data_IF_377470896005
#
_entry.id   IF_377470896005
#
_cell.length_a   1.000
_cell.length_b   1.000
_cell.length_c   1.000
_cell.angle_alpha   90.00
_cell.angle_beta   90.00
_cell.angle_gamma   90.00
#
_symmetry.space_group_name_H-M   'P 1'
#
loop_
_entity.id
_entity.type
_entity.pdbx_description
1 polymer ?
#
# COMPACT_ATOMS: atom_id res chain seq x y z
N UNK A 1 22.60 -10.47 -7.30
CA UNK A 1 22.79 -9.13 -6.25
C UNK A 1 21.20 -8.23 -6.24
N UNK A 2 21.54 -7.28 -7.07
CA UNK A 2 20.67 -6.25 -7.32
C UNK A 2 19.20 -6.78 -7.09
N UNK A 3 18.65 -7.84 -7.59
CA UNK A 3 17.14 -8.70 -8.09
C UNK A 3 16.91 -8.58 -6.62
N UNK A 4 17.98 -9.68 -5.90
CA UNK A 4 17.80 -10.68 -4.38
C UNK A 4 17.60 -9.04 -3.47
N UNK A 5 18.39 -8.18 -3.50
CA UNK A 5 17.64 -6.85 -2.60
C UNK A 5 16.50 -6.25 -2.64
N UNK A 6 16.13 -6.72 -4.22
CA UNK A 6 14.60 -5.53 -4.52
C UNK A 6 13.68 -6.55 -3.82
N UNK A 7 14.06 -7.46 -3.92
CA UNK A 7 12.76 -8.87 -3.63
C UNK A 7 13.12 -8.86 -2.32
N UNK A 8 14.24 -8.71 -1.20
CA UNK A 8 14.30 -8.44 0.12
C UNK A 8 13.19 -7.05 0.37
N UNK A 9 13.66 -6.47 -0.15
CA UNK A 9 13.03 -4.77 0.34
C UNK A 9 11.44 -4.46 0.16
N UNK A 10 10.97 -5.63 -0.89
CA UNK A 10 10.16 -5.36 -1.46
C UNK A 10 8.74 -6.43 -0.49
N UNK A 11 9.95 -7.46 0.24
CA UNK A 11 9.29 -8.58 1.24
C UNK A 11 8.65 -7.62 2.53
N UNK A 12 10.32 -7.42 2.43
CA UNK A 12 9.95 -6.41 3.98
C UNK A 12 9.19 -5.45 3.79
N UNK A 13 8.58 -4.40 2.71
CA UNK A 13 8.27 -3.48 2.90
C UNK A 13 6.00 -4.02 3.07
N UNK A 14 6.07 -4.91 2.22
CA UNK A 14 4.80 -5.47 2.33
C UNK A 14 4.71 -5.82 3.45
N UNK A 15 5.41 -6.57 4.07
CA UNK A 15 5.45 -7.18 5.71
C UNK A 15 4.56 -6.01 6.54
N UNK A 16 5.65 -5.21 6.67
CA UNK A 16 5.46 -3.60 7.47
C UNK A 16 4.12 -3.22 7.35
N UNK A 17 3.56 -2.94 5.64
CA UNK A 17 2.34 -2.89 5.59
C UNK A 17 1.48 -3.39 6.52
N UNK A 18 1.72 -5.27 6.44
CA UNK A 18 0.10 -6.02 6.93
C UNK A 18 0.76 -5.75 8.04
N UNK A 19 1.53 -5.39 9.16
CA UNK A 19 1.74 -5.50 10.58
C UNK A 19 1.30 -4.10 10.87
N UNK A 20 1.46 -3.10 10.13
CA UNK A 20 0.93 -1.81 10.44
C UNK A 20 -1.18 -1.49 10.18
N UNK A 21 -1.59 -2.36 9.13
CA UNK A 21 -2.83 -2.80 9.30
C UNK A 21 -3.47 -3.47 10.61
N UNK A 22 -3.01 -4.66 10.99
CA UNK A 22 -3.74 -5.25 11.65
C UNK A 22 -3.06 -4.39 13.12
N UNK A 23 -2.22 -3.66 13.42
CA UNK A 23 -2.01 -2.47 14.78
C UNK A 23 -3.02 -1.68 14.70
N UNK A 24 -3.53 -0.85 13.02
CA UNK A 24 -4.68 -0.04 13.35
C UNK A 24 -5.67 -0.42 13.55
N UNK A 25 -5.99 -2.12 13.02
CA UNK A 25 -7.60 -2.57 13.65
C UNK A 25 -8.20 -3.04 14.81
N UNK A 26 -6.93 -3.23 15.02
CA UNK A 26 -6.76 -3.82 16.92
C UNK A 26 -6.71 -2.60 17.99
N UNK A 27 -6.16 -1.33 17.24
CA UNK A 27 -6.36 -0.23 17.97
C UNK A 27 -7.80 0.25 17.81
N UNK A 28 -8.59 0.50 16.76
CA UNK A 28 -9.43 0.85 17.05
C UNK A 28 -10.49 -0.18 17.52
N UNK A 29 -10.66 -1.85 17.62
CA UNK A 29 -11.44 -2.30 18.46
C UNK A 29 -11.12 -2.55 19.71
N UNK A 30 -9.76 -1.93 20.28
CA UNK A 30 -9.79 -1.63 21.36
C UNK A 30 -10.68 -0.60 22.50
N UNK A 31 -10.67 0.40 21.12
CA UNK A 31 -11.53 1.59 21.58
C UNK A 31 -13.16 1.89 21.12
N UNK A 32 -13.27 0.64 20.75
CA UNK A 32 -14.85 0.49 19.92
C UNK A 32 -15.45 -0.85 20.05
N UNK A 33 -16.16 -1.21 21.05
CA UNK A 33 -16.59 -2.16 21.32
C UNK A 33 -17.46 -2.95 20.31
N UNK A 34 -18.30 -2.42 20.02
CA UNK A 34 -19.15 -3.11 18.69
C UNK A 34 -18.74 -3.58 17.58
N UNK A 35 -17.53 -2.65 17.40
CA UNK A 35 -16.54 -3.12 16.32
C UNK A 35 -15.41 -4.30 16.50
N UNK A 36 -15.02 -4.56 18.18
CA UNK A 36 -14.43 -5.55 18.65
C UNK A 36 -15.27 -6.41 18.01
N UNK A 37 -16.52 -6.87 18.64
CA UNK A 37 -17.59 -7.89 18.73
C UNK A 37 -16.88 -8.29 17.25
N UNK A 38 -17.72 -7.90 16.31
CA UNK A 38 -17.55 -7.94 14.88
C UNK A 38 -16.61 -8.92 14.28
N UNK A 39 -15.58 -7.70 14.38
CA UNK A 39 -13.64 -7.98 14.48
C UNK A 39 -13.39 -9.07 14.57
N UNK A 40 -13.90 -9.53 16.20
CA UNK A 40 -13.87 -11.04 16.92
C UNK A 40 -14.28 -12.26 15.84
N UNK A 41 -15.50 -12.23 15.65
CA UNK A 41 -16.36 -13.26 14.90
C UNK A 41 -16.63 -13.27 13.53
N UNK A 42 -15.43 -12.17 13.14
CA UNK A 42 -15.72 -12.26 11.27
C UNK A 42 -14.04 -12.97 10.73
N UNK A 43 -14.20 -14.35 10.80
CA UNK A 43 -12.86 -15.14 10.72
C UNK A 43 -12.29 -14.31 9.20
N UNK A 44 -13.02 -13.54 8.60
CA UNK A 44 -11.98 -13.07 7.29
C UNK A 44 -11.16 -11.86 7.77
N UNK A 45 -11.45 -11.35 9.00
CA UNK A 45 -10.50 -10.18 9.69
C UNK A 45 -9.57 -10.86 10.16
N UNK A 46 -9.19 -12.17 10.37
CA UNK A 46 -8.10 -12.84 10.68
C UNK A 46 -6.83 -13.32 9.46
N UNK A 47 -7.75 -12.69 8.20
CA UNK A 47 -6.90 -13.31 7.17
C UNK A 47 -5.09 -12.76 6.88
N UNK A 48 -4.68 -12.61 5.87
CA UNK A 48 -4.12 -12.36 4.81
C UNK A 48 -4.12 -10.85 4.49
N UNK A 49 -3.54 -9.49 5.56
CA UNK A 49 -3.42 -8.39 4.76
C UNK A 49 -2.75 -8.06 3.46
N UNK A 50 -2.15 -8.81 3.07
CA UNK A 50 -1.22 -8.54 1.82
C UNK A 50 -2.59 -8.50 0.60
N UNK A 51 -3.29 -8.78 0.43
CA UNK A 51 -4.34 -8.76 -0.65
C UNK A 51 -5.35 -7.05 -0.48
N UNK A 52 -5.92 -7.24 -1.88
CA UNK A 52 -6.40 -5.77 -1.94
C UNK A 52 -7.49 -5.75 -1.15
N UNK A 53 -8.37 -6.89 -1.35
CA UNK A 53 -9.37 -6.93 -0.62
C UNK A 53 -9.68 -6.28 1.01
N UNK A 54 -8.57 -6.94 1.46
CA UNK A 54 -7.93 -6.90 3.24
C UNK A 54 -7.68 -5.24 3.24
N UNK A 55 -6.57 -4.80 2.02
CA UNK A 55 -6.23 -3.53 2.33
C UNK A 55 -7.69 -2.32 2.13
N UNK A 56 -8.58 -2.62 1.34
CA UNK A 56 -9.53 -1.78 1.08
C UNK A 56 -10.64 -2.00 2.59
N UNK A 57 -10.39 -2.97 3.16
CA UNK A 57 -11.14 -3.25 4.42
C UNK A 57 -10.96 -2.58 5.74
N UNK A 58 -9.53 -2.35 5.67
CA UNK A 58 -8.76 -1.53 6.46
C UNK A 58 -9.06 0.33 6.31
N UNK A 59 -9.21 0.39 5.06
CA UNK A 59 -9.67 1.74 4.20
C UNK A 59 -11.22 2.08 4.91
N UNK A 60 -11.81 0.99 4.34
CA UNK A 60 -13.16 1.51 4.96
C UNK A 60 -13.52 1.00 6.16
N UNK A 61 -12.97 0.75 6.83
CA UNK A 61 -12.95 0.73 8.51
C UNK A 61 -12.48 2.20 9.00
N UNK A 62 -11.21 2.36 8.37
CA UNK A 62 -11.13 4.21 8.97
C UNK A 62 -12.40 5.11 8.26
N UNK A 63 -12.38 5.54 7.34
CA UNK A 63 -13.41 5.86 7.06
C UNK A 63 -14.83 5.85 7.74
N UNK A 64 -15.29 4.55 7.57
CA UNK A 64 -16.63 4.53 8.68
C UNK A 64 -16.64 4.98 10.49
N UNK A 65 -15.21 4.51 10.33
CA UNK A 65 -14.49 5.29 12.06
C UNK A 65 -14.25 6.95 12.13
N UNK A 66 -14.73 7.65 11.25
CA UNK A 66 -14.85 9.24 11.01
C UNK A 66 -13.50 9.73 10.07
N UNK A 67 -12.38 8.66 9.66
CA UNK A 67 -11.45 9.47 9.05
C UNK A 67 -11.82 9.70 7.31
N UNK A 68 -10.99 11.35 7.07
CA UNK A 68 -11.72 11.84 5.86
C UNK A 68 -10.58 11.97 5.00
N UNK A 69 -10.92 12.09 3.63
CA UNK A 69 -9.62 13.21 2.70
C UNK A 69 -9.89 14.16 1.98
N UNK A 70 -9.88 15.06 1.98
CA UNK A 70 -10.75 16.13 1.06
C UNK A 70 -9.58 16.41 0.17
N UNK A 71 -10.04 17.55 -0.89
CA UNK A 71 -9.12 17.67 -1.76
C UNK A 71 -7.59 18.07 -1.98
N UNK A 72 -8.02 18.67 -0.20
CA UNK A 72 -6.54 19.42 0.14
C UNK A 72 -5.21 19.13 0.10
N UNK A 73 -5.93 17.76 1.74
CA UNK A 73 -4.86 16.28 1.37
C UNK A 73 -4.61 15.64 0.86
N UNK A 74 -5.44 15.71 -0.49
CA UNK A 74 -5.22 14.73 -1.20
C UNK A 74 -3.90 15.56 -2.26
N UNK A 75 -4.13 16.48 -2.46
CA UNK A 75 -2.83 17.40 -3.02
C UNK A 75 -1.84 17.36 -1.72
N UNK A 76 -1.53 17.02 -0.64
CA UNK A 76 -0.31 17.23 -0.36
C UNK A 76 -0.12 15.70 0.13
N UNK A 77 -0.79 14.69 -0.39
CA UNK A 77 -0.27 13.64 -0.36
C UNK A 77 0.45 13.03 -1.62
N UNK A 78 -0.48 13.62 -2.62
CA UNK A 78 0.48 13.56 -4.08
C UNK A 78 2.13 14.46 -4.20
N UNK A 79 2.04 15.84 -3.88
CA UNK A 79 2.86 16.11 -3.54
C UNK A 79 4.48 15.59 -2.55
N UNK A 80 3.76 15.30 -1.20
CA UNK A 80 4.48 14.00 -0.80
C UNK A 80 5.30 13.07 -1.30
N UNK A 81 4.07 12.53 -2.14
CA UNK A 81 4.73 11.01 -2.85
C UNK A 81 5.94 11.05 -3.84
N UNK A 82 5.46 12.46 -4.84
CA UNK A 82 6.75 13.08 -5.42
C UNK A 82 7.87 13.43 -5.00
N UNK A 83 7.72 13.97 -3.57
CA UNK A 83 8.70 14.34 -2.35
C UNK A 83 9.37 13.02 -2.35
N UNK A 84 9.04 12.31 -2.12
CA UNK A 84 9.36 10.86 -1.88
C UNK A 84 10.27 9.67 -2.79
N UNK A 85 9.36 10.08 -4.08
CA UNK A 85 10.12 10.06 -5.24
C UNK A 85 11.66 10.48 -5.37
N UNK A 86 11.09 11.59 -5.63
CA UNK A 86 12.99 12.08 -6.09
C UNK A 86 13.81 12.65 -4.49
N UNK A 87 13.78 12.21 -3.41
CA UNK A 87 14.22 12.44 -2.08
C UNK A 87 14.98 11.28 -1.90
N UNK A 88 13.59 10.08 -2.00
CA UNK A 88 14.39 9.04 -1.41
C UNK A 88 14.84 7.72 -2.49
N UNK A 89 13.96 7.57 -3.84
CA UNK A 89 13.93 6.76 -4.63
C UNK A 89 15.51 6.96 -5.74
N UNK A 90 15.47 8.70 -5.97
CA UNK A 90 16.10 8.76 -6.88
C UNK A 90 17.78 9.74 -6.10
N UNK A 91 17.44 9.33 -5.18
CA UNK A 91 18.76 10.12 -4.22
C UNK A 91 19.47 8.41 -3.54
N UNK A 92 18.69 7.10 -3.69
CA UNK A 92 19.20 5.90 -3.24
C UNK A 92 19.81 5.14 -4.48
N UNK A 93 20.26 3.93 -4.18
CA UNK A 93 21.01 3.10 -5.29
C UNK A 93 19.58 2.67 -5.70
N UNK A 94 18.59 2.57 -5.99
CA UNK A 94 17.43 2.25 -6.02
C UNK A 94 17.42 3.04 -7.77
N UNK A 95 18.27 4.21 -7.99
CA UNK A 95 18.02 5.56 -9.15
C UNK A 95 19.14 4.18 -10.59
N UNK A 96 20.29 3.80 -9.76
CA UNK A 96 21.24 3.02 -10.43
C UNK A 96 20.52 2.10 -11.22
N UNK A 97 19.56 1.44 -9.94
CA UNK A 97 19.02 0.00 -10.20
C UNK A 97 17.43 0.04 -10.83
N UNK A 98 17.01 1.23 -10.94
CA UNK A 98 15.57 1.21 -11.82
C UNK A 98 15.79 2.61 -12.48
N UNK A 99 16.56 3.14 -13.55
CA UNK A 99 16.64 4.58 -14.03
C UNK A 99 15.70 4.45 -15.26
N UNK A 100 15.21 3.27 -15.90
CA UNK A 100 14.02 3.75 -16.94
C UNK A 100 12.57 4.06 -16.03
N UNK A 101 12.71 2.72 -14.59
CA UNK A 101 11.25 2.94 -14.01
C UNK A 101 11.28 4.49 -13.45
N UNK A 102 11.78 4.46 -12.68
CA UNK A 102 11.83 6.39 -11.93
C UNK A 102 11.74 7.19 -12.95
N UNK A 103 12.11 7.32 -13.79
CA UNK A 103 12.08 8.62 -14.76
C UNK A 103 10.67 8.40 -15.86
N UNK A 104 10.71 7.16 -15.99
CA UNK A 104 8.72 6.89 -16.44
C UNK A 104 7.54 6.82 -15.09
N UNK A 105 8.01 7.01 -14.18
CA UNK A 105 7.09 7.11 -12.89
C UNK A 105 6.80 8.94 -12.72
N UNK A 106 5.32 8.95 -13.51
CA UNK A 106 4.55 10.51 -12.97
C UNK A 106 3.71 10.31 -12.39
N UNK A 107 4.00 10.80 -11.04
CA UNK A 107 2.97 10.05 -9.57
C UNK A 107 1.25 11.02 -10.09
N UNK A 108 1.42 12.17 -10.70
CA UNK A 108 0.11 12.53 -11.05
C UNK A 108 -0.43 11.86 -11.94
N UNK A 109 -0.09 11.49 -13.16
CA UNK A 109 -0.39 10.80 -14.47
C UNK A 109 -1.51 9.58 -13.56
N UNK A 110 -0.65 9.09 -12.81
CA UNK A 110 -0.71 7.15 -12.19
C UNK A 110 -2.31 7.62 -11.30
N UNK A 111 -1.56 8.50 -9.57
CA UNK A 111 -2.16 8.46 -8.88
C UNK A 111 -3.51 9.78 -8.82
N UNK A 112 -3.09 10.70 -9.65
CA UNK A 112 -3.80 12.02 -9.90
C UNK A 112 -5.54 11.91 -9.60
N UNK A 113 -5.77 10.63 -10.55
CA UNK A 113 -7.46 10.69 -10.70
C UNK A 113 -7.90 9.77 -9.71
N UNK A 114 -7.15 9.39 -8.68
CA UNK A 114 -7.79 8.26 -7.40
C UNK A 114 -8.95 9.34 -6.67
N UNK A 115 -9.78 9.14 -6.15
CA UNK A 115 -10.78 9.65 -5.65
C UNK A 115 -11.22 8.63 -3.83
N UNK A 116 -10.93 9.35 -2.76
CA UNK A 116 -10.42 9.08 -1.38
C UNK A 116 -11.70 9.41 -0.86
N UNK A 117 -12.89 9.29 -1.21
CA UNK A 117 -14.36 9.95 -0.82
C UNK A 117 -15.09 8.42 -0.14
N UNK A 118 -14.48 7.56 0.38
CA UNK A 118 -14.90 6.46 1.05
C UNK A 118 -15.80 5.25 0.25
N UNK A 119 -15.25 5.24 -1.13
CA UNK A 119 -16.23 4.11 -1.65
C UNK A 119 -14.55 2.40 -1.52
N UNK A 120 -13.47 2.80 -1.85
CA UNK A 120 -12.25 2.32 -2.43
C UNK A 120 -11.26 2.94 -2.05
N UNK A 121 -10.52 2.02 -1.37
CA UNK A 121 -9.10 2.96 -0.88
C UNK A 121 -8.15 2.92 -2.76
N UNK A 122 -8.42 2.27 -3.78
CA UNK A 122 -7.72 2.83 -5.19
C UNK A 122 -9.00 2.52 -6.29
N UNK A 123 -8.54 3.01 -6.94
CA UNK A 123 -10.06 2.63 -8.04
C UNK A 123 -8.96 1.97 -9.17
N UNK A 124 -9.98 1.46 -10.56
CA UNK A 124 -9.14 1.28 -11.79
C UNK A 124 -8.38 2.31 -12.42
N UNK A 125 -7.33 1.87 -13.05
CA UNK A 125 -7.18 0.48 -13.11
C UNK A 125 -5.79 0.05 -12.08
N UNK A 126 -5.61 1.08 -10.90
CA UNK A 126 -4.67 0.90 -9.33
C UNK A 126 -4.98 -0.40 -8.87
N UNK A 127 -6.15 -0.86 -8.70
CA UNK A 127 -7.02 -1.81 -7.75
C UNK A 127 -6.52 -3.43 -8.81
N UNK A 128 -7.28 -3.63 -9.93
CA UNK A 128 -7.48 -4.65 -10.34
C UNK A 128 -5.81 -4.75 -11.62
N UNK A 129 -5.60 -3.86 -12.05
CA UNK A 129 -4.19 -4.28 -12.32
C UNK A 129 -2.86 -4.26 -11.63
N UNK A 130 -2.64 -2.60 -11.31
CA UNK A 130 -1.45 -2.90 -10.61
C UNK A 130 -1.10 -3.24 -9.46
N UNK A 131 -2.07 -3.40 -8.50
CA UNK A 131 -2.08 -4.37 -7.36
C UNK A 131 -2.44 -5.82 -7.13
N UNK A 132 -3.18 -5.98 -8.29
CA UNK A 132 -3.19 -7.42 -8.43
C UNK A 132 -1.98 -8.41 -8.77
N UNK A 133 -1.05 -7.38 -10.01
CA UNK A 133 0.56 -7.82 -9.93
C UNK A 133 1.15 -7.84 -8.98
N UNK A 134 1.37 -6.52 -8.10
CA UNK A 134 1.88 -6.40 -6.95
C UNK A 134 1.72 -7.50 -6.43
N UNK A 135 0.33 -8.04 -5.63
CA UNK A 135 0.06 -9.16 -4.94
C UNK A 135 0.91 -10.40 -5.48
N UNK A 136 0.93 -10.54 -7.11
CA UNK A 136 0.48 -11.77 -7.46
C UNK A 136 2.26 -12.32 -7.22
N UNK A 137 3.13 -10.91 -7.56
CA UNK A 137 4.95 -10.89 -7.09
C UNK A 137 4.97 -11.13 -5.88
N UNK A 138 4.55 -10.49 -4.67
CA UNK A 138 4.68 -10.91 -3.65
C UNK A 138 4.54 -12.15 -3.15
N UNK A 139 3.23 -12.96 -3.33
CA UNK A 139 2.97 -14.66 -3.14
C UNK A 139 4.29 -15.52 -3.96
N UNK A 140 4.41 -15.08 -4.80
CA UNK A 140 5.78 -15.57 -5.63
C UNK A 140 6.72 -15.75 -4.64
N UNK A 141 7.29 -14.31 -3.97
CA UNK A 141 8.33 -14.47 -3.35
C UNK A 141 8.16 -15.35 -2.12
N UNK A 142 6.88 -15.15 -1.27
CA UNK A 142 6.98 -15.74 0.03
C UNK A 142 6.66 -17.45 -0.49
N UNK A 143 6.61 -17.79 -1.17
CA UNK A 143 5.52 -19.53 -1.29
C UNK A 143 6.63 -20.19 -2.12
N UNK A 144 7.26 -19.72 -2.82
CA UNK A 144 8.34 -19.53 -3.92
C UNK A 144 9.56 -20.65 -3.32
N UNK A 145 9.14 -21.95 -3.19
CA UNK A 145 10.24 -22.94 -2.78
C UNK A 145 11.21 -23.46 -3.71
N UNK A 146 10.90 -23.11 -5.01
CA UNK A 146 12.22 -23.27 -6.12
C UNK A 146 12.45 -22.09 -6.80
N UNK A 147 14.08 -22.61 -7.18
CA UNK A 147 15.05 -21.60 -6.69
C UNK A 147 14.71 -20.20 -7.21
N UNK A 148 15.51 -19.26 -6.82
CA UNK A 148 15.63 -17.77 -6.97
C UNK A 148 15.60 -17.48 -8.45
N UNK A 149 16.23 -18.50 -9.21
CA UNK A 149 16.28 -18.43 -10.45
C UNK A 149 14.69 -18.53 -11.21
N UNK A 150 14.11 -18.83 -10.84
CA UNK A 150 12.35 -19.20 -11.02
C UNK A 150 11.17 -18.11 -10.67
N UNK A 151 12.07 -17.08 -9.91
CA UNK A 151 11.30 -15.91 -9.21
C UNK A 151 11.56 -14.48 -10.00
N UNK A 152 12.75 -14.44 -10.21
CA UNK A 152 13.82 -13.59 -11.25
C UNK A 152 12.79 -13.14 -12.53
N UNK A 153 12.27 -11.63 -12.16
CA UNK A 153 11.97 -10.86 -13.48
C UNK A 153 13.01 -11.02 -14.63
N UNK A 154 12.50 -11.90 -15.34
CA UNK A 154 13.20 -11.51 -16.39
C UNK A 154 13.18 -10.46 -17.45
N UNK A 155 13.94 -10.13 -17.76
CA UNK A 155 13.47 -8.62 -18.92
C UNK A 155 12.11 -9.09 -20.24
N UNK A 156 11.97 -9.98 -20.49
CA UNK A 156 10.80 -10.32 -20.79
C UNK A 156 9.51 -10.16 -20.53
N UNK A 157 9.76 -10.81 -19.73
CA UNK A 157 8.49 -10.86 -18.23
C UNK A 157 8.23 -9.26 -17.48
N UNK A 158 9.02 -8.41 -17.43
CA UNK A 158 9.28 -6.93 -17.27
C UNK A 158 8.69 -5.65 -18.18
N UNK A 159 8.61 -6.37 -19.68
CA UNK A 159 8.52 -6.06 -20.95
C UNK A 159 6.18 -6.37 -20.94
N UNK A 160 6.35 -7.71 -20.59
CA UNK A 160 4.90 -8.16 -20.49
C UNK A 160 4.45 -7.50 -19.13
N UNK A 161 4.64 -7.27 -18.43
CA UNK A 161 3.92 -6.50 -16.74
C UNK A 161 3.69 -4.80 -17.51
N UNK A 162 4.16 -4.18 -18.62
CA UNK A 162 3.51 -3.11 -18.76
C UNK A 162 3.99 -2.57 -17.67
N UNK A 163 3.38 -1.02 -16.93
CA UNK A 163 3.78 -0.15 -16.02
C UNK A 163 4.15 -0.79 -14.52
N UNK A 164 3.56 -2.23 -14.19
CA UNK A 164 3.98 -2.48 -13.28
C UNK A 164 5.93 -2.84 -12.84
N UNK A 165 6.47 -1.57 -12.06
CA UNK A 165 7.52 -2.23 -11.73
C UNK A 165 7.59 -2.07 -10.23
N UNK A 166 9.14 -2.39 -9.96
CA UNK A 166 9.26 -1.97 -8.40
C UNK A 166 9.09 -0.53 -8.07
N UNK A 167 9.38 0.45 -8.89
CA UNK A 167 9.49 1.77 -8.43
C UNK A 167 7.76 2.26 -8.49
N UNK A 168 7.06 1.36 -9.12
CA UNK A 168 5.61 1.97 -9.25
C UNK A 168 5.00 1.19 -8.19
N UNK A 169 5.43 -0.19 -7.44
CA UNK A 169 5.02 -1.16 -6.33
C UNK A 169 5.82 -0.26 -5.02
N UNK A 170 6.88 0.08 -4.83
CA UNK A 170 7.26 1.33 -4.07
C UNK A 170 6.32 1.87 -3.60
N UNK A 171 6.15 2.51 -4.48
CA UNK A 171 5.54 4.17 -4.36
C UNK A 171 3.99 4.04 -4.23
N UNK A 172 3.24 2.88 -4.57
CA UNK A 172 2.05 2.51 -4.38
C UNK A 172 1.66 2.09 -2.89
N UNK A 173 2.91 1.36 -2.40
CA UNK A 173 2.49 1.06 -1.04
C UNK A 173 2.89 2.20 -0.18
N UNK A 174 4.06 3.05 -0.27
CA UNK A 174 4.07 4.35 0.24
C UNK A 174 2.73 5.06 0.47
N UNK A 175 1.72 5.11 -0.88
CA UNK A 175 0.52 5.62 -1.07
C UNK A 175 -0.09 5.01 -0.08
N UNK A 176 -0.09 4.21 -0.19
CA UNK A 176 -1.24 3.26 1.37
C UNK A 176 -1.27 3.64 2.18
N UNK A 177 0.01 3.46 2.70
CA UNK A 177 0.93 3.74 3.69
C UNK A 177 0.42 5.32 4.63
N UNK A 178 0.71 6.46 3.43
CA UNK A 178 0.22 7.48 3.49
C UNK A 178 -1.41 7.78 3.88
N UNK A 179 -2.12 7.26 3.31
CA UNK A 179 -3.32 7.35 3.24
C UNK A 179 -3.79 7.01 4.73
N UNK A 180 -3.34 5.49 4.91
CA UNK A 180 -3.55 4.82 6.39
C UNK A 180 -3.32 6.14 7.35
N UNK A 181 -2.17 6.30 7.41
CA UNK A 181 -2.20 6.90 8.56
C UNK A 181 -2.36 8.49 8.37
N UNK A 182 -3.15 9.16 7.82
CA UNK A 182 -3.48 10.22 7.79
C UNK A 182 -5.49 10.53 7.91
N UNK A 183 -6.10 8.91 7.80
CA UNK A 183 -7.13 8.22 7.89
C UNK A 183 -6.96 7.94 9.26
N UNK A 184 -6.09 7.37 10.65
CA UNK A 184 -6.02 7.11 11.39
C UNK A 184 -5.71 8.07 12.57
N UNK A 185 -4.88 8.66 11.57
CA UNK A 185 -5.04 9.98 12.86
C UNK A 185 -5.68 11.15 13.11
N UNK A 186 -7.09 11.11 12.22
CA UNK A 186 -8.34 11.41 11.92
C UNK A 186 -9.41 10.38 12.89
N UNK A 187 -9.31 9.51 12.89
CA UNK A 187 -9.99 8.97 13.73
C UNK A 187 -9.32 8.66 15.42
N UNK A 188 -8.10 8.57 15.50
CA UNK A 188 -7.56 8.77 16.89
C UNK A 188 -7.90 9.69 17.68
N UNK A 189 -7.82 10.93 16.97
CA UNK A 189 -8.11 12.17 17.93
C UNK A 189 -9.55 12.61 17.80
N UNK A 190 -10.12 11.85 16.80
CA UNK A 190 -11.86 11.58 17.49
C UNK A 190 -12.26 10.96 18.60
N UNK A 191 -11.59 9.74 18.67
CA UNK A 191 -11.63 8.83 19.97
C UNK A 191 -11.40 9.17 20.92
N UNK A 192 -9.98 9.68 21.44
CA UNK A 192 -9.80 11.00 21.91
C UNK A 192 -10.67 11.86 23.02
N UNK A 193 -11.44 12.85 22.12
CA UNK A 193 -12.65 13.69 22.88
C UNK A 193 -13.80 12.85 22.98
N UNK A 194 -14.09 11.31 22.78
CA UNK A 194 -14.95 10.94 23.06
C UNK A 194 -14.76 10.02 24.80
N UNK A 195 -13.69 9.75 25.10
CA UNK A 195 -13.16 9.60 25.69
C UNK A 195 -13.09 10.48 27.25
N UNK A 196 -12.95 11.74 26.93
CA UNK A 196 -12.69 12.62 27.60
C UNK A 196 -14.43 12.58 28.48
#
# INVERSE_FOLDING_TARGET
MKEYVLQTLFMKLTGCMEQKAKCILWDIATHDFEFRRFFLHDNSSQGEYSEYKSKNYVYKTLVNHGGTIDNQRKGDLLTQLEYFKDNILEESILKVWLPRELRDLKIKDLFGKQRWAGRNLLETPLDNEIYKKLYTHRNRCAHNVLSYQGNAMNPQKIKEVGDASYATWFTLLVLIDMIYMELYENVHNQMKLISL
#
